data_IF_144440646341
#
_entry.id   IF_144440646341
#
_cell.length_a   1.000
_cell.length_b   1.000
_cell.length_c   1.000
_cell.angle_alpha   90.00
_cell.angle_beta   90.00
_cell.angle_gamma   90.00
#
_symmetry.space_group_name_H-M   'P 1'
#
loop_
_entity.id
_entity.type
_entity.pdbx_description
1 polymer ?
#
# COMPACT_ATOMS: atom_id res chain seq x y z
N UNK A 1 -5.79 10.66 -5.04
CA UNK A 1 -5.14 9.18 -5.35
C UNK A 1 -4.53 8.79 -4.02
N UNK A 2 -3.13 8.60 -4.69
CA UNK A 2 -2.22 7.73 -2.96
C UNK A 2 -1.67 8.99 -2.02
N UNK A 3 -1.90 8.74 -1.04
CA UNK A 3 -0.92 9.98 0.01
C UNK A 3 0.46 9.16 -0.37
N UNK A 4 1.68 9.83 0.49
CA UNK A 4 2.55 9.39 0.66
C UNK A 4 2.98 8.68 1.33
N UNK A 5 2.33 8.16 2.71
CA UNK A 5 2.43 6.78 3.18
C UNK A 5 1.74 5.99 2.15
N UNK A 6 1.00 6.20 1.87
CA UNK A 6 0.34 4.73 0.81
C UNK A 6 1.31 4.51 0.12
N UNK A 7 1.82 5.35 -0.49
CA UNK A 7 2.65 4.94 -1.80
C UNK A 7 4.02 4.16 -0.74
N UNK A 8 4.40 5.05 0.16
CA UNK A 8 5.53 4.44 0.93
C UNK A 8 5.29 3.07 1.50
N UNK A 9 4.27 2.89 1.56
CA UNK A 9 3.69 1.40 2.30
C UNK A 9 4.27 0.22 1.14
N UNK A 10 3.34 0.74 -0.10
CA UNK A 10 3.57 0.32 -1.12
C UNK A 10 4.85 -0.25 -1.94
N UNK A 11 5.84 0.38 -1.91
CA UNK A 11 7.01 0.87 -2.04
C UNK A 11 8.02 -0.44 -0.87
N UNK A 12 7.80 -0.14 -0.09
CA UNK A 12 8.05 -1.22 1.26
C UNK A 12 7.67 -2.76 0.87
N UNK A 13 6.35 -2.48 1.05
CA UNK A 13 5.89 -4.42 0.47
C UNK A 13 6.31 -5.10 -0.77
N UNK A 14 6.43 -3.73 -1.67
CA UNK A 14 7.27 -4.67 -2.86
C UNK A 14 8.44 -5.13 -2.78
N UNK A 15 9.62 -4.14 -2.19
CA UNK A 15 11.34 -4.47 -1.62
C UNK A 15 10.87 -5.64 -0.67
N UNK A 16 10.06 -5.82 0.63
CA UNK A 16 10.17 -6.98 1.34
C UNK A 16 9.24 -8.23 0.31
N UNK A 17 8.54 -8.22 -0.65
CA UNK A 17 8.14 -9.53 -1.60
C UNK A 17 9.30 -9.96 -2.12
N UNK A 18 10.21 -9.30 -3.02
CA UNK A 18 11.47 -9.68 -3.29
C UNK A 18 12.55 -10.01 -2.64
N UNK A 19 12.55 -9.60 -1.63
CA UNK A 19 12.98 -10.70 -0.34
C UNK A 19 12.07 -11.89 0.38
N UNK A 20 11.27 -11.89 0.19
CA UNK A 20 9.99 -13.27 0.59
C UNK A 20 11.15 -14.44 0.46
N UNK A 21 10.99 -15.43 1.78
CA UNK A 21 11.87 -17.00 1.62
C UNK A 21 13.53 -16.70 1.77
N UNK A 22 13.88 -15.10 2.18
CA UNK A 22 16.12 -14.81 2.16
C UNK A 22 15.79 -14.51 3.60
N UNK A 23 14.87 -14.86 4.18
CA UNK A 23 14.82 -14.38 5.78
C UNK A 23 14.21 -12.31 5.79
N UNK A 24 14.28 -12.09 6.85
CA UNK A 24 13.86 -10.93 7.55
C UNK A 24 14.93 -9.97 7.03
N UNK A 25 14.36 -8.48 6.28
CA UNK A 25 15.36 -7.54 5.97
C UNK A 25 15.59 -6.82 7.24
N UNK A 26 16.32 -5.70 7.62
CA UNK A 26 16.41 -4.92 8.66
C UNK A 26 15.81 -3.59 8.25
N UNK A 27 15.19 -2.92 9.18
CA UNK A 27 14.61 -1.86 9.38
C UNK A 27 15.72 -0.66 8.62
N UNK A 28 16.86 -0.82 8.68
CA UNK A 28 17.53 0.34 8.16
C UNK A 28 18.37 -0.34 6.73
N UNK A 29 18.21 -1.41 6.41
CA UNK A 29 18.41 -1.65 4.97
C UNK A 29 17.50 -1.40 4.40
N UNK A 30 16.11 -1.86 4.83
CA UNK A 30 14.92 -1.49 3.71
C UNK A 30 14.67 0.20 3.68
N UNK A 31 15.22 1.02 4.53
CA UNK A 31 15.18 2.44 4.12
C UNK A 31 15.94 2.67 3.80
N UNK A 32 17.92 2.42 3.75
CA UNK A 32 18.37 2.30 2.28
C UNK A 32 18.10 1.96 0.63
N UNK A 33 17.31 0.80 0.80
CA UNK A 33 16.67 0.59 -0.51
C UNK A 33 15.86 1.21 -1.27
N UNK A 34 14.47 1.24 -0.25
CA UNK A 34 13.25 2.31 -0.96
C UNK A 34 13.53 3.19 -1.01
N UNK A 35 14.46 4.44 -0.45
CA UNK A 35 14.76 5.34 -0.36
C UNK A 35 14.35 6.29 0.59
N UNK A 36 13.14 5.55 1.83
CA UNK A 36 12.23 6.21 2.54
C UNK A 36 13.12 6.75 4.23
N UNK A 37 12.60 7.94 4.72
CA UNK A 37 13.22 8.39 5.63
C UNK A 37 12.93 7.22 6.95
N UNK A 38 13.91 6.85 7.76
CA UNK A 38 13.92 5.74 8.36
C UNK A 38 13.17 5.65 9.57
N UNK A 39 12.98 7.02 10.18
CA UNK A 39 11.52 7.00 11.18
C UNK A 39 9.82 7.16 10.69
N UNK A 40 10.37 7.08 9.32
CA UNK A 40 9.02 7.58 8.64
C UNK A 40 8.57 5.51 8.43
N UNK A 41 9.78 5.19 7.93
CA UNK A 41 9.30 3.67 7.73
C UNK A 41 9.10 2.54 8.61
N UNK A 42 9.40 3.52 10.07
CA UNK A 42 9.48 2.65 11.18
C UNK A 42 8.15 2.67 11.40
N UNK A 43 7.59 3.58 11.46
CA UNK A 43 5.59 4.14 11.70
C UNK A 43 4.74 3.32 10.97
N UNK A 44 5.50 2.95 9.60
CA UNK A 44 4.66 2.68 8.28
C UNK A 44 4.70 0.80 8.92
N UNK A 45 5.78 0.45 8.85
CA UNK A 45 5.90 -1.38 9.26
C UNK A 45 5.27 -1.30 10.53
N UNK A 46 5.28 -0.64 11.71
CA UNK A 46 4.46 -0.62 12.79
C UNK A 46 2.86 -1.22 12.77
N UNK A 47 2.48 -0.02 11.62
CA UNK A 47 0.84 -0.41 11.60
C UNK A 47 0.90 -1.51 10.50
N UNK A 48 2.04 -1.90 9.88
CA UNK A 48 1.82 -3.36 9.07
C UNK A 48 2.12 -4.47 9.57
N UNK A 49 2.88 -4.61 10.58
CA UNK A 49 2.91 -5.38 11.87
C UNK A 49 1.49 -5.85 12.48
N UNK A 50 0.72 -4.03 12.81
CA UNK A 50 -0.72 -4.50 13.92
C UNK A 50 -1.85 -5.47 12.83
N UNK A 51 -1.16 -5.19 11.59
CA UNK A 51 -2.56 -5.63 10.73
C UNK A 51 -2.04 -7.05 10.11
N UNK A 52 -0.79 -7.22 10.62
CA UNK A 52 -0.41 -8.82 10.23
C UNK A 52 -0.41 -8.99 8.74
N UNK A 53 0.52 -8.43 7.93
CA UNK A 53 1.06 -7.97 7.01
C UNK A 53 2.28 -8.28 6.70
N UNK A 54 3.13 -7.26 7.92
CA UNK A 54 4.19 -8.28 8.17
C UNK A 54 4.55 -8.48 9.46
N UNK A 55 5.76 -9.12 9.43
CA UNK A 55 5.76 -10.22 10.66
C UNK A 55 7.60 -9.07 10.79
N UNK A 56 7.45 -8.91 12.17
CA UNK A 56 9.31 -8.55 12.94
C UNK A 56 9.82 -9.12 13.73
N UNK A 57 11.03 -9.86 13.91
CA UNK A 57 11.58 -10.25 14.61
C UNK A 57 12.90 -9.49 15.45
N UNK A 58 13.22 -9.80 16.33
CA UNK A 58 14.56 -9.23 17.15
C UNK A 58 15.53 -9.69 17.34
N UNK A 59 16.71 -8.94 17.24
CA UNK A 59 18.04 -9.41 17.68
C UNK A 59 19.11 -9.68 16.39
N UNK A 60 19.95 -9.82 16.07
CA UNK A 60 20.95 -9.40 15.01
C UNK A 60 20.54 -10.37 13.63
N UNK A 61 20.24 -10.97 13.61
CA UNK A 61 19.21 -11.70 12.30
C UNK A 61 17.76 -11.55 12.47
N UNK A 62 17.56 -10.47 12.89
CA UNK A 62 16.22 -9.69 13.14
C UNK A 62 15.77 -8.76 11.89
N UNK A 63 14.48 -8.23 11.68
CA UNK A 63 14.13 -7.19 10.98
C UNK A 63 12.44 -7.23 10.42
N UNK A 64 12.11 -7.52 9.43
CA UNK A 64 10.81 -7.16 9.16
C UNK A 64 10.74 -8.00 7.73
N UNK A 65 9.42 -9.21 7.14
CA UNK A 65 9.15 -9.74 6.49
C UNK A 65 7.71 -9.83 6.40
N UNK A 66 7.26 -9.65 4.97
CA UNK A 66 5.89 -10.56 4.36
C UNK A 66 5.80 -11.21 5.57
N UNK A 67 4.33 -11.37 5.69
CA UNK A 67 3.58 -12.50 6.55
C UNK A 67 3.17 -13.71 5.41
N UNK A 68 3.22 -13.27 4.39
CA UNK A 68 2.32 -14.18 3.14
C UNK A 68 2.89 -14.07 1.94
N UNK A 69 2.94 -15.29 1.68
CA UNK A 69 3.70 -14.93 -0.19
C UNK A 69 2.74 -13.85 -0.82
N UNK A 70 3.93 -12.85 -1.28
CA UNK A 70 3.27 -12.01 -2.31
C UNK A 70 2.39 -11.69 -3.06
N UNK A 71 1.93 -13.15 -3.95
CA UNK A 71 1.03 -13.53 -4.71
C UNK A 71 -0.46 -13.23 -3.95
N UNK A 72 -0.68 -13.66 -2.64
CA UNK A 72 -1.37 -13.53 -1.93
C UNK A 72 -1.84 -12.29 -0.95
N UNK A 73 -0.59 -11.54 -0.87
CA UNK A 73 -1.15 -10.19 -0.25
C UNK A 73 -1.60 -9.19 -1.75
N UNK A 74 -2.81 -8.53 -1.39
CA UNK A 74 -3.43 -7.25 -2.33
C UNK A 74 -2.91 -6.18 -2.17
N UNK A 75 -2.84 -5.32 -2.79
CA UNK A 75 -2.31 -4.02 -3.34
C UNK A 75 -3.50 -3.15 -1.39
N UNK A 76 -4.44 -3.70 -2.24
CA UNK A 76 -5.63 -3.11 -1.41
C UNK A 76 -5.11 -3.20 0.22
N UNK A 77 -4.57 -4.33 0.89
CA UNK A 77 -4.31 -4.98 1.80
C UNK A 77 -3.35 -4.24 2.23
N UNK A 78 -2.44 -3.73 1.79
CA UNK A 78 -1.22 -2.71 1.97
C UNK A 78 -1.26 -1.18 2.32
N UNK A 79 -2.38 -0.47 1.77
CA UNK A 79 -2.80 0.62 1.63
C UNK A 79 -4.25 1.02 2.61
N UNK A 80 -4.80 -0.20 3.34
CA UNK A 80 -6.01 0.30 3.72
C UNK A 80 -5.98 0.57 5.31
N UNK A 81 -4.89 0.22 5.70
CA UNK A 81 -4.19 0.70 6.99
C UNK A 81 -3.72 2.89 7.22
N UNK A 82 -4.02 2.92 6.26
CA UNK A 82 -3.45 4.71 6.11
C UNK A 82 -4.16 4.78 5.21
N UNK A 83 -5.48 4.31 5.46
CA UNK A 83 -6.56 5.34 4.76
C UNK A 83 -7.14 6.66 6.13
N UNK A 84 -7.99 7.26 5.41
CA UNK A 84 -8.32 8.42 6.76
C UNK A 84 -9.80 7.66 7.14
N UNK A 85 -10.14 7.51 8.23
CA UNK A 85 -11.27 6.79 8.82
C UNK A 85 -12.38 7.70 7.69
N UNK A 86 -12.35 8.71 7.57
CA UNK A 86 -13.43 9.10 6.65
C UNK A 86 -12.43 9.78 5.27
N UNK A 87 -12.66 8.70 4.68
CA UNK A 87 -12.48 9.19 2.65
C UNK A 87 -14.02 9.97 2.50
N UNK A 88 -14.07 10.90 1.97
CA UNK A 88 -15.46 11.05 1.49
C UNK A 88 -15.32 10.92 0.00
N UNK A 89 -16.59 10.42 -0.38
CA UNK A 89 -17.10 9.70 -1.87
C UNK A 89 -16.71 11.09 -2.62
N UNK A 90 -15.61 11.63 -2.58
CA UNK A 90 -15.45 12.74 -3.26
C UNK A 90 -15.43 12.97 -4.77
N UNK A 91 -16.58 14.17 -4.95
CA UNK A 91 -16.88 14.12 -6.49
C UNK A 91 -16.06 14.97 -7.11
N UNK A 92 -15.52 14.83 -8.64
CA UNK A 92 -14.41 15.56 -8.81
C UNK A 92 -14.49 17.06 -9.20
N UNK A 93 -15.74 17.51 -8.55
CA UNK A 93 -16.26 18.82 -8.65
C UNK A 93 -15.85 19.47 -7.22
N UNK A 94 -15.48 18.45 -6.25
CA UNK A 94 -15.18 18.84 -4.59
C UNK A 94 -16.63 19.30 -4.30
N UNK A 95 -17.56 18.07 -4.26
CA UNK A 95 -19.01 18.37 -3.82
C UNK A 95 -18.66 17.18 -2.66
N UNK A 96 -19.18 17.46 -1.51
CA UNK A 96 -19.36 16.70 -0.26
C UNK A 96 -19.31 14.94 -0.45
N UNK A 97 -20.47 15.33 -1.33
CA UNK A 97 -20.73 13.58 -2.01
C UNK A 97 -20.69 13.81 -3.43
N UNK A 98 -20.48 12.29 -3.98
CA UNK A 98 -20.45 12.12 -5.09
C UNK A 98 -21.87 11.08 -5.37
N UNK A 99 -22.98 11.77 -5.60
CA UNK A 99 -24.64 10.92 -5.13
C UNK A 99 -25.14 11.31 -6.56
N UNK A 100 -25.83 9.54 -6.41
CA UNK A 100 -26.46 9.15 -7.91
C UNK A 100 -28.13 9.79 -8.07
N UNK A 101 -28.49 10.43 -6.93
CA UNK A 101 -29.72 11.63 -7.24
C UNK A 101 -29.71 12.59 -7.64
N UNK A 102 -27.80 13.11 -7.09
CA UNK A 102 -27.78 14.64 -7.43
C UNK A 102 -26.48 14.50 -8.47
N UNK A 103 -26.81 13.97 -9.77
CA UNK A 103 -25.26 14.00 -10.51
C UNK A 103 -24.78 14.96 -11.03
N UNK A 104 -23.49 15.38 -11.38
CA UNK A 104 -22.65 16.02 -12.35
C UNK A 104 -22.77 15.68 -13.84
N UNK A 105 -22.30 16.61 -14.55
CA UNK A 105 -21.88 16.37 -15.94
C UNK A 105 -21.23 14.92 -16.08
N UNK A 106 -19.86 15.29 -15.05
CA UNK A 106 -18.94 14.07 -14.89
C UNK A 106 -19.13 12.97 -14.03
N UNK A 107 -20.11 13.07 -13.58
CA UNK A 107 -20.75 11.51 -12.41
C UNK A 107 -20.13 10.22 -13.12
N UNK A 108 -21.09 9.88 -14.17
CA UNK A 108 -20.85 8.72 -14.63
C UNK A 108 -19.05 8.26 -15.11
N UNK A 109 -18.45 9.25 -15.86
CA UNK A 109 -17.28 8.81 -16.24
C UNK A 109 -16.54 8.73 -14.91
N UNK A 110 -16.53 9.77 -13.77
CA UNK A 110 -15.70 9.64 -12.46
C UNK A 110 -16.02 8.48 -11.74
N UNK A 111 -17.66 8.05 -11.67
CA UNK A 111 -18.02 6.56 -11.08
C UNK A 111 -17.34 5.20 -12.10
N UNK A 112 -17.27 5.27 -12.61
CA UNK A 112 -16.50 4.30 -13.55
C UNK A 112 -14.67 4.44 -13.37
N UNK A 113 -14.32 5.48 -13.54
CA UNK A 113 -12.84 5.78 -12.89
C UNK A 113 -12.67 5.45 -11.52
N UNK A 114 -13.48 5.29 -10.75
CA UNK A 114 -13.48 5.03 -9.43
C UNK A 114 -13.12 3.70 -9.04
N UNK A 115 -14.18 2.55 -9.76
CA UNK A 115 -14.62 1.28 -9.55
C UNK A 115 -13.42 0.46 -10.13
N UNK A 116 -12.90 1.68 -11.33
CA UNK A 116 -11.69 0.71 -11.49
C UNK A 116 -10.18 0.62 -11.13
N UNK A 117 -10.34 1.70 -10.48
CA UNK A 117 -9.16 1.48 -10.13
C UNK A 117 -9.41 0.89 -8.20
N UNK A 118 -10.16 1.29 -7.43
CA UNK A 118 -11.29 0.17 -6.69
C UNK A 118 -10.63 -1.28 -7.13
N UNK A 119 -11.13 -1.76 -7.63
CA UNK A 119 -11.19 -3.02 -8.92
C UNK A 119 -9.71 -3.29 -8.88
N UNK A 120 -8.35 -2.63 -9.24
CA UNK A 120 -6.96 -3.10 -9.76
C UNK A 120 -6.76 -2.65 -8.20
N UNK A 121 -6.87 -2.13 -7.22
CA UNK A 121 -6.42 -2.48 -6.14
C UNK A 121 -6.93 -3.94 -5.30
N UNK A 122 -7.83 -4.16 -5.31
CA UNK A 122 -8.34 -5.18 -4.94
C UNK A 122 -8.12 -6.68 -5.80
N UNK A 123 -7.60 -6.28 -6.79
CA UNK A 123 -6.89 -8.23 -8.02
C UNK A 123 -5.28 -7.77 -7.84
N UNK A 124 -5.13 -6.55 -8.12
CA UNK A 124 -3.62 -6.68 -8.11
C UNK A 124 -2.47 -6.95 -6.88
N UNK A 125 -1.92 -8.10 -6.83
CA UNK A 125 -1.00 -9.06 -5.68
C UNK A 125 0.29 -7.89 -5.89
N UNK A 126 1.05 -7.83 -4.46
CA UNK A 126 2.73 -7.19 -4.53
C UNK A 126 3.10 -8.43 -5.67
N UNK A 127 3.01 -9.90 -5.68
CA UNK A 127 3.70 -10.22 -6.76
C UNK A 127 3.46 -9.82 -8.61
N UNK A 128 2.25 -9.31 -8.59
CA UNK A 128 1.94 -8.69 -10.07
C UNK A 128 2.72 -7.54 -10.09
N UNK A 129 3.28 -6.54 -9.19
CA UNK A 129 3.48 -5.85 -9.14
C UNK A 129 5.10 -5.51 -9.15
N UNK A 130 5.88 -6.35 -8.26
CA UNK A 130 7.50 -6.54 -8.06
C UNK A 130 7.76 -7.62 -9.53
N UNK A 131 7.55 -8.01 -10.36
CA UNK A 131 7.68 -8.27 -11.51
C UNK A 131 8.09 -7.21 -12.12
N UNK A 132 9.61 -7.48 -12.85
CA UNK A 132 10.30 -6.44 -13.91
C UNK A 132 9.71 -4.90 -13.53
N UNK A 133 9.54 -4.66 -12.23
CA UNK A 133 9.70 -2.86 -11.82
C UNK A 133 10.80 -2.89 -11.86
N UNK A 134 11.76 -1.95 -12.01
CA UNK A 134 12.99 -1.22 -11.47
C UNK A 134 12.33 -0.14 -10.64
N UNK A 135 12.49 -0.19 -9.07
CA UNK A 135 11.97 1.26 -8.19
C UNK A 135 13.15 1.92 -8.28
N UNK A 136 12.55 3.35 -8.36
CA UNK A 136 13.29 4.15 -7.80
C UNK A 136 14.36 4.60 -6.64
#
# INVERSE_FOLDING_TARGET
>A
MLSRTQEYALRAAVFLGRSHGDGPLRTSELAKRTGIPRNYLSKILHQMVRRGLVDSERGRRGGVALSRDPAEVMLREIIAPFQPAHEPKRCVLGRPECSDEFPCGAHQSWKKIKERTEAFFETTSIADVMAETPLP
#
